data_IF_226341374760
#
_entry.id   IF_226341374760
#
_cell.length_a   1.000
_cell.length_b   1.000
_cell.length_c   1.000
_cell.angle_alpha   90.00
_cell.angle_beta   90.00
_cell.angle_gamma   90.00
#
_symmetry.space_group_name_H-M   'P 1'
#
loop_
_entity.id
_entity.type
_entity.pdbx_description
1 polymer ?
#
# COMPACT_ATOMS: atom_id res chain seq x y z
N UNK A 1 -18.11 -3.91 -6.55
CA UNK A 1 -19.63 -2.42 -6.59
C UNK A 1 -19.19 -1.31 -6.77
N UNK A 2 -18.13 -0.76 -6.07
CA UNK A 2 -17.87 1.07 -5.45
C UNK A 2 -17.58 1.19 -7.26
N UNK A 3 -16.36 0.57 -7.72
CA UNK A 3 -16.30 0.85 -9.58
C UNK A 3 -17.53 0.96 -9.98
N UNK A 4 -18.42 0.38 -9.99
CA UNK A 4 -19.84 0.36 -11.02
C UNK A 4 -20.70 1.30 -10.81
N UNK A 5 -20.71 1.71 -9.18
CA UNK A 5 -21.26 2.77 -8.58
C UNK A 5 -21.15 3.93 -8.91
N UNK A 6 -19.42 4.27 -8.79
CA UNK A 6 -18.99 5.90 -9.65
C UNK A 6 -18.76 5.64 -10.62
N UNK A 7 -18.96 4.64 -11.63
CA UNK A 7 -18.82 4.96 -13.13
C UNK A 7 -19.87 4.81 -13.49
N UNK A 8 -21.01 4.12 -13.18
CA UNK A 8 -22.06 3.60 -14.10
C UNK A 8 -21.98 3.25 -14.95
N UNK A 9 -20.95 2.36 -14.99
CA UNK A 9 -20.27 1.46 -16.29
C UNK A 9 -20.26 -0.17 -16.06
N UNK A 10 -20.52 -1.35 -16.90
CA UNK A 10 -20.46 -2.48 -16.40
C UNK A 10 -19.04 -3.03 -16.18
N UNK A 11 -19.36 -3.49 -15.04
CA UNK A 11 -18.13 -3.96 -13.81
C UNK A 11 -17.86 -5.36 -13.85
N UNK A 12 -17.28 -6.13 -14.14
CA UNK A 12 -16.69 -7.39 -14.26
C UNK A 12 -15.81 -7.92 -12.97
N UNK A 13 -16.65 -8.86 -12.04
CA UNK A 13 -15.27 -9.32 -10.98
C UNK A 13 -14.21 -10.24 -11.63
N UNK A 14 -12.81 -10.43 -11.34
CA UNK A 14 -12.09 -10.88 -12.00
C UNK A 14 -11.66 -11.93 -11.46
N UNK A 15 -12.51 -12.06 -10.24
CA UNK A 15 -12.17 -13.90 -9.49
C UNK A 15 -13.39 -13.34 -8.40
N UNK A 16 -13.55 -14.94 -7.73
CA UNK A 16 -14.56 -15.29 -6.63
C UNK A 16 -14.03 -15.26 -6.08
N UNK A 17 -14.73 -14.15 -4.78
CA UNK A 17 -14.28 -14.07 -3.30
C UNK A 17 -14.10 -16.14 -2.21
N UNK A 18 -13.04 -16.71 -2.42
CA UNK A 18 -13.26 -18.24 -2.17
C UNK A 18 -12.48 -17.99 -0.44
N UNK A 19 -11.31 -17.57 -0.29
CA UNK A 19 -11.54 -17.24 1.43
C UNK A 19 -11.60 -16.33 2.08
N UNK A 20 -12.38 -15.20 2.04
CA UNK A 20 -12.42 -13.69 2.31
C UNK A 20 -13.26 -13.54 3.34
N UNK A 21 -12.70 -13.39 4.14
CA UNK A 21 -13.31 -12.91 5.66
C UNK A 21 -14.41 -11.89 5.56
N UNK A 22 -14.52 -10.97 4.11
CA UNK A 22 -15.64 -9.49 4.17
C UNK A 22 -14.95 -8.42 4.28
N UNK A 23 -15.53 -8.21 3.93
CA UNK A 23 -15.37 -6.03 3.55
C UNK A 23 -16.19 -5.56 4.56
N UNK A 24 -16.03 -5.03 6.21
CA UNK A 24 -16.80 -4.64 7.10
C UNK A 24 -16.15 -3.15 7.55
N UNK A 25 -16.78 -2.34 6.84
CA UNK A 25 -16.53 -0.36 7.47
C UNK A 25 -15.19 -0.06 6.60
N UNK A 26 -15.26 -0.19 5.32
CA UNK A 26 -14.89 1.08 4.34
C UNK A 26 -15.37 2.12 4.40
N UNK A 27 -15.21 3.37 4.03
CA UNK A 27 -15.37 4.70 4.73
C UNK A 27 -17.16 4.80 3.78
N UNK A 28 -17.14 4.25 2.80
CA UNK A 28 -18.36 4.28 1.95
C UNK A 28 -19.55 3.50 2.18
N UNK A 29 -19.69 1.95 3.24
CA UNK A 29 -20.14 1.18 2.99
C UNK A 29 -19.87 0.23 4.55
N UNK A 30 -20.92 -0.11 4.85
CA UNK A 30 -20.87 -0.40 6.26
C UNK A 30 -20.66 -2.32 5.86
N UNK A 31 -20.79 -2.60 4.83
CA UNK A 31 -20.75 -3.92 4.51
C UNK A 31 -20.41 -4.30 2.96
N UNK A 32 -19.61 -4.87 2.83
CA UNK A 32 -18.95 -4.81 0.94
C UNK A 32 -19.29 -6.31 0.28
N UNK A 33 -18.88 -6.88 1.76
CA UNK A 33 -18.33 -8.26 0.33
C UNK A 33 -18.52 -9.48 2.04
N UNK A 34 -19.53 -10.82 1.93
CA UNK A 34 -19.69 -11.58 2.57
C UNK A 34 -18.80 -13.04 2.46
N UNK A 35 -18.03 -12.44 1.69
CA UNK A 35 -17.07 -13.57 1.29
C UNK A 35 -17.96 -15.23 1.00
N UNK A 36 -18.70 -15.03 0.12
CA UNK A 36 -19.68 -16.33 -0.20
C UNK A 36 -19.23 -16.94 -1.44
N UNK A 37 -18.12 -17.11 -1.56
CA UNK A 37 -17.42 -17.81 -2.77
C UNK A 37 -18.00 -17.86 -4.18
N UNK A 38 -19.16 -17.94 -4.44
CA UNK A 38 -19.70 -17.41 -5.66
C UNK A 38 -20.32 -16.08 -5.86
N UNK A 39 -19.45 -15.31 -6.43
CA UNK A 39 -19.67 -13.71 -7.27
C UNK A 39 -20.74 -13.60 -8.12
N UNK A 40 -21.77 -12.81 -7.69
CA UNK A 40 -23.21 -12.78 -8.19
C UNK A 40 -22.82 -11.20 -9.09
N UNK A 41 -21.64 -10.39 -8.90
CA UNK A 41 -21.64 -9.48 -9.55
C UNK A 41 -21.16 -9.10 -10.90
N UNK A 42 -20.86 -9.84 -11.38
CA UNK A 42 -21.01 -9.77 -13.07
C UNK A 42 -22.68 -10.12 -13.68
N UNK A 43 -22.92 -10.78 -13.23
CA UNK A 43 -24.37 -10.92 -13.58
C UNK A 43 -26.15 -9.68 -12.86
N UNK A 44 -25.29 -8.77 -12.22
CA UNK A 44 -26.17 -8.29 -10.73
C UNK A 44 -25.74 -6.82 -11.55
N UNK A 45 -24.90 -6.55 -12.22
CA UNK A 45 -24.39 -4.96 -12.61
C UNK A 45 -23.83 -4.27 -11.63
N UNK A 46 -22.73 -5.01 -11.09
CA UNK A 46 -21.83 -4.70 -10.20
C UNK A 46 -22.51 -5.00 -8.38
N UNK A 47 -23.68 -4.94 -8.12
CA UNK A 47 -24.57 -4.84 -7.10
C UNK A 47 -24.63 -6.26 -6.56
N UNK A 48 -24.11 -6.24 -5.02
CA UNK A 48 -24.09 -7.47 -4.25
C UNK A 48 -25.40 -7.86 -3.92
N UNK A 49 -26.27 -8.70 -4.41
CA UNK A 49 -27.87 -9.21 -3.94
C UNK A 49 -27.32 -10.08 -2.69
N UNK A 50 -26.13 -10.49 -2.37
CA UNK A 50 -25.58 -10.78 -0.92
C UNK A 50 -25.82 -10.11 0.85
N UNK A 51 -24.69 -8.84 0.04
CA UNK A 51 -24.81 -7.84 1.01
C UNK A 51 -26.36 -6.69 1.32
N UNK A 52 -26.51 -6.81 0.08
CA UNK A 52 -27.52 -5.57 -0.58
C UNK A 52 -29.00 -5.71 -0.59
N UNK A 53 -29.64 -6.90 -0.52
CA UNK A 53 -30.74 -7.69 -0.12
C UNK A 53 -30.61 -8.12 0.63
N UNK A 54 -31.83 -7.81 2.29
CA UNK A 54 -31.98 -8.02 3.16
C UNK A 54 -32.36 -9.24 3.67
N UNK A 55 -32.81 -10.33 2.39
CA UNK A 55 -32.94 -11.33 1.98
C UNK A 55 -31.91 -12.53 1.74
N UNK A 56 -30.72 -11.90 1.23
CA UNK A 56 -29.75 -12.04 0.55
C UNK A 56 -30.48 -13.04 -0.68
N UNK A 57 -31.02 -12.59 -1.33
CA UNK A 57 -32.12 -13.54 -2.77
C UNK A 57 -31.24 -13.09 -3.93
N UNK A 58 -30.97 -14.01 -4.56
CA UNK A 58 -29.86 -14.30 -5.67
C UNK A 58 -30.56 -14.66 -7.23
N UNK A 59 -32.04 -14.70 -6.88
CA UNK A 59 -32.65 -14.62 -8.85
C UNK A 59 -34.22 -13.71 -8.88
N UNK A 60 -33.74 -12.26 -7.76
CA UNK A 60 -34.90 -11.64 -8.29
C UNK A 60 -35.31 -10.88 -7.67
N UNK A 61 -36.08 -9.81 -6.98
CA UNK A 61 -37.02 -9.38 -6.35
C UNK A 61 -37.69 -10.59 -5.41
N UNK A 62 -38.02 -10.14 -4.21
CA UNK A 62 -39.06 -11.27 -3.45
C UNK A 62 -40.64 -10.50 -3.64
N UNK A 63 -41.13 -9.41 -4.12
CA UNK A 63 -42.31 -9.08 -4.99
C UNK A 63 -42.33 -8.19 -3.56
N UNK A 64 -42.08 -7.88 -2.51
CA UNK A 64 -42.67 -6.76 -1.24
C UNK A 64 -41.84 -5.41 -0.96
N UNK A 65 -40.66 -5.39 -2.38
CA UNK A 65 -40.76 -3.69 -2.01
C UNK A 65 -42.05 -2.72 -2.18
N UNK A 66 -42.00 -1.93 -1.94
CA UNK A 66 -42.81 -0.69 -2.32
C UNK A 66 -42.17 0.63 -2.05
N UNK A 67 -42.14 1.20 -3.34
CA UNK A 67 -41.69 2.66 -3.72
C UNK A 67 -40.36 2.66 -3.76
N UNK A 68 -39.47 1.67 -4.16
CA UNK A 68 -38.04 1.63 -4.09
C UNK A 68 -37.38 1.07 -2.95
N UNK A 69 -38.41 0.58 -1.81
CA UNK A 69 -37.59 0.52 -0.65
C UNK A 69 -38.24 -1.08 -0.03
N UNK A 70 -37.26 -1.43 0.80
CA UNK A 70 -37.31 -3.16 1.22
C UNK A 70 -38.51 -3.15 2.20
N UNK A 71 -39.52 -4.16 2.01
CA UNK A 71 -40.07 -4.73 2.85
C UNK A 71 -39.67 -5.27 4.28
N UNK A 72 -38.35 -5.76 4.50
CA UNK A 72 -37.76 -5.85 5.35
C UNK A 72 -36.87 -4.70 6.45
N UNK A 73 -36.60 -3.70 5.83
CA UNK A 73 -35.61 -2.94 6.16
C UNK A 73 -36.39 -1.19 5.75
N UNK A 74 -37.80 -0.19 6.03
CA UNK A 74 -38.01 0.88 5.30
C UNK A 74 -36.90 1.83 5.29
N UNK A 75 -36.21 1.60 5.53
CA UNK A 75 -34.96 2.85 5.17
C UNK A 75 -34.21 1.90 4.61
N UNK A 76 -33.92 1.07 3.81
CA UNK A 76 -32.98 0.54 3.20
C UNK A 76 -33.91 0.60 1.54
N UNK A 77 -33.48 0.98 0.78
CA UNK A 77 -34.03 1.12 -1.24
C UNK A 77 -33.40 -0.75 -1.28
N UNK A 78 -34.45 -1.22 -2.30
CA UNK A 78 -34.74 -2.29 -2.75
C UNK A 78 -33.31 -2.48 -3.71
N UNK A 79 -32.36 -4.20 -3.17
CA UNK A 79 -31.62 -4.39 -3.76
C UNK A 79 -31.98 -4.76 -5.02
N UNK A 80 -33.17 -5.28 -5.38
CA UNK A 80 -33.34 -5.93 -6.73
C UNK A 80 -33.37 -4.76 -7.48
N UNK A 81 -34.56 -3.92 -7.07
CA UNK A 81 -34.80 -2.23 -8.32
C UNK A 81 -33.76 -2.02 -8.35
N UNK A 82 -33.14 -1.63 -7.66
CA UNK A 82 -31.23 -0.80 -8.25
C UNK A 82 -30.39 -1.91 -8.93
N UNK A 83 -30.89 -3.04 -8.94
CA UNK A 83 -29.97 -4.31 -9.79
C UNK A 83 -30.43 -3.78 -10.95
N UNK A 84 -32.09 -3.98 -11.36
CA UNK A 84 -32.86 -3.94 -12.41
C UNK A 84 -32.76 -2.46 -13.32
N UNK A 85 -32.51 -1.47 -12.79
CA UNK A 85 -32.18 -0.20 -12.70
C UNK A 85 -31.10 0.40 -13.32
N UNK A 86 -30.25 -0.27 -12.73
CA UNK A 86 -28.97 -0.28 -13.50
C UNK A 86 -28.43 -1.47 -14.57
N UNK A 87 -28.70 -2.55 -14.81
CA UNK A 87 -28.85 -3.34 -15.98
C UNK A 87 -29.80 -2.81 -16.97
N UNK A 88 -30.83 -2.19 -16.82
CA UNK A 88 -31.51 -1.30 -17.96
C UNK A 88 -30.50 -0.28 -18.31
N UNK A 89 -29.98 0.80 -17.37
CA UNK A 89 -29.27 1.86 -17.78
C UNK A 89 -27.68 1.30 -18.62
N UNK A 90 -27.62 0.22 -18.42
CA UNK A 90 -26.12 -0.38 -19.09
C UNK A 90 -26.87 -1.14 -20.61
N UNK A 91 -28.20 -1.13 -20.88
CA UNK A 91 -28.11 -2.17 -21.77
C UNK A 91 -28.08 -3.17 -21.89
N UNK A 92 -28.40 -4.21 -20.46
CA UNK A 92 -28.35 -5.22 -20.27
C UNK A 92 -29.69 -6.26 -19.64
N UNK A 93 -30.53 -5.71 -19.37
CA UNK A 93 -31.28 -6.05 -18.66
C UNK A 93 -32.06 -7.75 -19.47
N UNK A 94 -31.85 -7.97 -20.43
CA UNK A 94 -32.07 -9.49 -21.73
C UNK A 94 -31.27 -10.22 -20.88
N UNK A 95 -29.49 -9.90 -20.33
CA UNK A 95 -28.83 -10.51 -19.96
C UNK A 95 -29.29 -11.43 -18.78
N UNK A 96 -30.17 -10.48 -17.49
CA UNK A 96 -30.75 -10.66 -16.64
C UNK A 96 -31.84 -12.34 -16.71
N UNK A 97 -32.83 -11.60 -17.58
CA UNK A 97 -33.34 -12.67 -17.81
C UNK A 97 -33.10 -14.00 -18.46
N UNK A 98 -32.48 -14.04 -19.19
CA UNK A 98 -31.93 -15.33 -19.99
C UNK A 98 -30.85 -16.23 -18.88
N UNK A 99 -30.34 -15.42 -17.24
CA UNK A 99 -29.69 -16.03 -17.00
C UNK A 99 -30.13 -17.78 -16.31
N UNK A 100 -29.61 -18.96 -15.95
CA UNK A 100 -30.43 -19.60 -15.41
C UNK A 100 -30.82 -19.10 -13.98
N UNK A 101 -31.46 -20.42 -13.13
CA UNK A 101 -31.83 -20.12 -11.87
C UNK A 101 -30.51 -20.45 -11.07
N UNK A 102 -30.01 -19.39 -10.18
CA UNK A 102 -29.22 -19.30 -9.28
C UNK A 102 -29.27 -20.12 -8.45
N UNK A 103 -28.59 -21.31 -7.84
CA UNK A 103 -27.99 -21.77 -6.60
C UNK A 103 -26.99 -21.86 -5.96
N UNK A 104 -27.03 -20.90 -4.71
CA UNK A 104 -26.14 -21.19 -3.54
C UNK A 104 -25.39 -22.22 -3.44
N UNK A 105 -24.03 -22.60 -3.78
CA UNK A 105 -23.51 -23.28 -3.52
C UNK A 105 -22.54 -23.40 -2.34
N UNK A 106 -23.29 -24.40 -0.88
CA UNK A 106 -22.40 -23.87 -0.09
C UNK A 106 -20.91 -24.50 0.51
N UNK A 107 -20.89 -26.16 -0.47
CA UNK A 107 -19.64 -26.54 -0.38
C UNK A 107 -18.63 -26.02 -0.99
N UNK A 108 -18.71 -24.60 -1.73
CA UNK A 108 -17.39 -23.89 -2.18
C UNK A 108 -17.14 -22.42 -0.92
N UNK A 109 -18.10 -22.60 0.40
CA UNK A 109 -17.71 -22.19 1.09
C UNK A 109 -16.39 -22.79 2.13
N UNK A 110 -15.38 -22.34 2.17
CA UNK A 110 -14.10 -23.34 2.44
C UNK A 110 -14.35 -23.29 4.13
N UNK A 111 -15.30 -24.35 4.91
CA UNK A 111 -15.46 -24.54 6.42
C UNK A 111 -14.09 -25.05 7.18
N UNK A 112 -13.70 -25.63 6.12
CA UNK A 112 -12.15 -26.42 6.83
C UNK A 112 -10.87 -24.96 6.99
N UNK A 113 -10.69 -24.55 6.28
CA UNK A 113 -10.19 -23.20 6.42
C UNK A 113 -10.45 -22.39 7.79
N UNK A 114 -11.64 -22.28 8.03
CA UNK A 114 -12.75 -21.42 9.88
C UNK A 114 -12.28 -22.54 10.47
N UNK A 115 -11.91 -23.45 10.60
CA UNK A 115 -12.19 -24.65 11.18
C UNK A 115 -10.57 -24.44 11.72
N UNK A 116 -9.60 -24.76 11.18
CA UNK A 116 -8.15 -24.68 10.68
C UNK A 116 -7.59 -23.48 11.63
N UNK A 117 -8.32 -22.58 10.89
CA UNK A 117 -8.23 -20.97 12.22
C UNK A 117 -8.61 -20.75 13.73
N UNK A 118 -9.76 -21.64 13.50
CA UNK A 118 -10.19 -21.90 15.27
C UNK A 118 -9.51 -22.46 15.77
N UNK A 119 -9.08 -23.92 15.27
CA UNK A 119 -8.10 -24.51 16.05
C UNK A 119 -6.68 -24.02 16.31
N UNK A 120 -5.99 -23.02 15.34
CA UNK A 120 -4.61 -22.21 15.33
C UNK A 120 -4.80 -21.54 16.52
N UNK A 121 -5.84 -20.39 16.62
CA UNK A 121 -6.55 -19.54 17.85
C UNK A 121 -6.19 -20.63 19.26
N UNK A 122 -7.05 -21.75 19.58
CA UNK A 122 -7.18 -22.67 20.25
C UNK A 122 -5.92 -22.78 20.87
N UNK A 123 -4.75 -23.43 20.07
CA UNK A 123 -3.85 -23.95 20.15
C UNK A 123 -2.38 -23.32 20.60
N UNK A 124 -3.13 -21.60 20.50
CA UNK A 124 -1.92 -20.76 20.30
C UNK A 124 -0.94 -20.80 19.28
N UNK A 125 -1.07 -21.47 18.39
CA UNK A 125 -0.32 -21.53 16.82
C UNK A 125 -0.96 -20.74 15.85
N UNK A 126 -1.31 -19.35 16.35
CA UNK A 126 -1.88 -18.88 14.88
C UNK A 126 -0.43 -17.59 14.67
N UNK A 127 -0.16 -17.99 13.24
CA UNK A 127 1.31 -17.20 12.72
C UNK A 127 0.27 -16.55 11.99
N UNK A 128 0.16 -15.02 12.49
CA UNK A 128 -0.08 -13.78 11.99
C UNK A 128 -1.47 -13.22 11.93
N UNK A 129 -2.47 -13.00 10.48
CA UNK A 129 -3.38 -12.84 10.17
C UNK A 129 -4.29 -13.54 9.63
N UNK A 130 -5.32 -13.75 10.19
CA UNK A 130 -5.82 -14.73 8.91
C UNK A 130 -6.87 -14.20 7.43
N UNK A 131 -7.00 -14.72 6.49
CA UNK A 131 -7.49 -14.48 5.21
C UNK A 131 -5.96 -13.69 4.40
N UNK A 132 -6.40 -12.68 3.46
CA UNK A 132 -5.80 -12.52 2.59
C UNK A 132 -6.10 -12.95 0.82
N UNK A 133 -5.15 -13.28 -0.23
CA UNK A 133 -5.65 -13.22 -1.39
C UNK A 133 -4.33 -13.87 -1.97
N UNK A 134 -4.16 -14.77 -3.03
CA UNK A 134 -2.90 -15.52 -3.53
C UNK A 134 -2.87 -15.49 -5.05
N UNK A 135 -2.63 -14.30 -5.53
CA UNK A 135 -2.41 -13.78 -7.08
C UNK A 135 -1.48 -14.69 -7.52
N UNK A 136 -2.02 -14.38 -8.56
CA UNK A 136 -0.68 -15.01 -9.86
C UNK A 136 0.77 -14.33 -9.50
N UNK A 137 1.87 -14.30 -8.85
CA UNK A 137 2.82 -13.50 -8.69
C UNK A 137 3.39 -12.89 -9.84
N UNK A 138 3.42 -13.51 -11.00
CA UNK A 138 4.28 -13.19 -12.16
C UNK A 138 5.80 -12.15 -11.92
N UNK A 139 6.53 -12.90 -10.72
CA UNK A 139 7.72 -12.36 -10.23
C UNK A 139 8.88 -13.03 -10.85
N UNK A 140 8.78 -13.89 -12.18
CA UNK A 140 9.78 -15.41 -12.37
C UNK A 140 10.04 -13.88 -13.58
N UNK A 141 10.00 -13.29 -13.95
CA UNK A 141 10.23 -12.18 -15.31
C UNK A 141 11.52 -11.53 -14.98
N UNK A 142 11.76 -11.22 -13.64
CA UNK A 142 12.47 -9.65 -12.96
C UNK A 142 13.45 -10.23 -11.97
N UNK A 143 12.81 -11.93 -11.14
CA UNK A 143 13.15 -11.70 -9.64
C UNK A 143 14.82 -11.89 -9.82
N UNK A 144 15.24 -12.31 -11.01
CA UNK A 144 16.70 -12.61 -11.10
C UNK A 144 17.30 -11.78 -12.02
N UNK A 145 16.73 -10.59 -12.31
CA UNK A 145 17.48 -9.66 -13.37
C UNK A 145 18.27 -8.47 -12.01
N UNK A 146 19.16 -8.13 -12.28
CA UNK A 146 19.74 -7.12 -11.80
C UNK A 146 19.28 -5.78 -11.70
N UNK A 147 19.29 -4.80 -10.94
CA UNK A 147 18.55 -3.33 -10.74
C UNK A 147 19.71 -2.86 -11.76
N UNK A 148 19.28 -2.20 -12.98
CA UNK A 148 19.45 -1.37 -14.28
C UNK A 148 19.38 0.28 -13.82
N UNK A 149 20.44 1.07 -13.83
CA UNK A 149 20.40 2.25 -13.83
C UNK A 149 19.65 2.75 -15.03
N UNK A 150 18.34 3.31 -15.28
CA UNK A 150 17.71 3.78 -15.97
C UNK A 150 19.00 5.10 -16.72
N UNK A 151 18.19 5.01 -17.83
CA UNK A 151 19.25 6.18 -18.84
C UNK A 151 18.83 7.26 -18.45
N UNK A 152 20.27 8.33 -18.55
CA UNK A 152 19.49 9.39 -18.41
C UNK A 152 18.88 10.40 -19.23
N UNK A 153 17.37 10.97 -18.35
CA UNK A 153 16.39 11.91 -19.42
C UNK A 153 17.16 12.90 -20.03
N UNK A 154 16.73 13.65 -20.95
CA UNK A 154 16.89 15.05 -22.14
C UNK A 154 16.25 15.67 -20.70
N UNK A 155 15.19 15.36 -20.14
CA UNK A 155 14.07 16.30 -19.44
C UNK A 155 13.62 16.10 -17.97
N UNK A 156 13.56 16.25 -17.16
CA UNK A 156 13.38 15.48 -16.10
C UNK A 156 12.35 16.39 -14.90
N UNK A 157 11.02 15.98 -15.34
CA UNK A 157 10.21 16.54 -14.56
C UNK A 157 9.90 16.19 -12.61
N UNK A 158 9.85 17.36 -12.24
CA UNK A 158 9.79 17.44 -10.42
C UNK A 158 8.37 17.54 -10.28
N UNK A 159 7.73 16.46 -9.75
CA UNK A 159 6.29 17.26 -9.18
C UNK A 159 6.43 17.20 -8.04
N UNK A 160 5.39 18.80 -7.51
CA UNK A 160 5.88 19.43 -6.07
C UNK A 160 5.08 18.41 -5.37
N UNK A 161 3.82 17.79 -5.40
CA UNK A 161 3.41 17.15 -4.85
C UNK A 161 3.39 15.35 -5.09
N UNK A 162 4.99 15.26 -4.41
CA UNK A 162 5.50 13.72 -4.73
C UNK A 162 5.37 12.74 -3.19
N UNK A 163 4.53 13.80 -2.28
CA UNK A 163 4.04 12.82 -1.33
C UNK A 163 2.79 13.41 -0.21
N UNK A 164 2.36 12.68 0.55
CA UNK A 164 1.31 13.29 1.93
C UNK A 164 1.16 14.23 2.12
N UNK A 165 -0.24 14.69 2.19
CA UNK A 165 0.06 16.26 2.95
C UNK A 165 0.04 17.54 1.57
N UNK A 166 0.88 18.61 2.42
CA UNK A 166 0.36 19.37 1.62
C UNK A 166 1.50 19.88 0.64
N UNK A 167 1.73 20.11 -0.90
CA UNK A 167 2.14 20.48 -1.72
C UNK A 167 3.65 21.57 -1.32
N UNK A 168 4.88 20.92 -2.10
CA UNK A 168 5.92 21.74 -1.83
C UNK A 168 5.56 22.71 -2.81
N UNK A 169 6.89 23.75 -2.18
CA UNK A 169 6.52 25.31 -3.11
C UNK A 169 7.81 25.18 -3.61
N UNK A 170 7.82 25.47 -5.57
CA UNK A 170 9.04 25.62 -6.10
C UNK A 170 9.61 27.20 -5.39
N UNK A 171 10.96 26.61 -4.95
CA UNK A 171 12.29 27.79 -4.76
C UNK A 171 13.26 28.29 -5.37
N UNK A 172 12.42 27.75 -7.00
CA UNK A 172 13.76 28.14 -8.31
C UNK A 172 13.01 28.71 -9.38
N UNK A 173 13.02 29.29 -10.23
CA UNK A 173 12.84 30.09 -11.44
C UNK A 173 12.72 29.53 -12.81
N UNK A 174 12.46 29.96 -13.35
CA UNK A 174 12.62 29.32 -15.14
C UNK A 174 14.15 30.57 -15.07
N UNK A 175 14.92 29.53 -15.98
CA UNK A 175 16.35 29.96 -15.66
C UNK A 175 17.28 29.72 -14.85
N UNK A 176 17.11 29.16 -13.95
CA UNK A 176 18.07 28.96 -12.57
C UNK A 176 18.80 27.81 -13.31
N UNK A 177 20.06 27.69 -12.53
CA UNK A 177 20.73 26.28 -13.20
C UNK A 177 20.39 25.71 -11.94
N UNK A 178 20.60 24.32 -12.17
CA UNK A 178 20.51 23.75 -10.66
C UNK A 178 21.53 22.52 -10.78
N UNK A 179 21.80 21.74 -9.54
CA UNK A 179 22.43 20.54 -9.57
C UNK A 179 21.89 19.50 -9.06
N UNK A 180 22.23 18.48 -9.31
CA UNK A 180 21.88 17.09 -8.22
C UNK A 180 21.78 17.28 -6.82
N UNK A 181 20.59 17.13 -6.34
CA UNK A 181 20.78 16.97 -4.66
C UNK A 181 20.45 18.76 -4.37
N UNK A 182 20.48 19.77 -5.18
CA UNK A 182 19.61 21.11 -5.21
C UNK A 182 18.05 20.53 -4.76
N UNK A 183 18.02 21.68 -3.81
CA UNK A 183 16.00 21.29 -3.81
C UNK A 183 15.73 22.65 -4.85
N UNK A 184 14.68 21.58 -5.40
CA UNK A 184 13.89 22.55 -6.01
C UNK A 184 12.48 22.80 -5.62
N UNK A 185 11.99 22.26 -4.95
CA UNK A 185 10.73 22.65 -3.94
C UNK A 185 11.31 22.49 -2.35
N UNK A 186 10.31 23.59 -1.60
CA UNK A 186 10.52 23.58 -0.32
C UNK A 186 9.41 23.12 0.27
N UNK A 187 9.30 22.33 1.47
CA UNK A 187 8.67 21.98 2.15
C UNK A 187 7.48 23.23 2.66
N UNK A 188 6.29 23.02 2.20
CA UNK A 188 5.17 24.11 2.80
C UNK A 188 4.54 23.24 3.90
N UNK A 189 4.46 22.84 4.91
CA UNK A 189 4.00 22.09 6.12
C UNK A 189 3.75 21.32 7.42
N UNK A 190 3.29 21.24 7.78
CA UNK A 190 4.07 20.17 9.04
C UNK A 190 4.09 18.55 8.46
N UNK A 191 3.27 18.05 7.56
CA UNK A 191 3.14 17.45 6.40
C UNK A 191 3.54 17.47 5.11
N UNK A 192 4.95 17.50 4.85
CA UNK A 192 5.28 18.25 3.59
C UNK A 192 6.65 17.19 3.36
N UNK A 193 7.59 17.65 2.52
CA UNK A 193 8.99 17.14 2.27
C UNK A 193 9.31 18.23 1.17
N UNK A 194 10.81 18.39 1.21
CA UNK A 194 11.48 18.97 0.19
C UNK A 194 11.41 18.31 -1.10
N UNK A 195 11.51 18.97 -2.27
CA UNK A 195 11.70 18.03 -3.32
C UNK A 195 13.23 18.46 -4.55
N UNK A 196 14.17 17.91 -4.50
CA UNK A 196 15.50 17.55 -5.07
C UNK A 196 15.69 17.68 -6.58
N UNK A 197 16.46 18.58 -6.76
CA UNK A 197 16.84 17.70 -8.28
C UNK A 197 17.50 16.55 -8.56
N UNK A 198 17.82 15.14 -9.18
CA UNK A 198 18.34 14.51 -9.46
C UNK A 198 19.20 14.60 -10.89
N UNK A 199 19.26 15.62 -11.81
CA UNK A 199 19.93 16.46 -12.24
C UNK A 199 20.48 17.34 -12.03
N UNK A 200 21.65 17.48 -13.20
CA UNK A 200 21.79 19.11 -13.17
C UNK A 200 21.44 19.59 -14.36
N UNK A 201 21.11 20.88 -14.52
CA UNK A 201 20.77 21.46 -16.11
C UNK A 201 19.86 22.73 -15.35
N UNK A 202 19.09 23.42 -16.89
CA UNK A 202 18.53 24.43 -16.43
C UNK A 202 16.65 24.50 -16.10
N UNK A 203 16.14 24.76 -15.24
CA UNK A 203 14.73 24.93 -14.84
C UNK A 203 14.36 25.57 -16.45
N UNK A 204 13.39 24.77 -17.01
CA UNK A 204 12.80 25.45 -18.13
C UNK A 204 11.47 26.02 -17.89
N UNK A 205 10.79 25.23 -16.97
CA UNK A 205 8.89 26.06 -16.76
C UNK A 205 9.13 25.32 -15.82
N UNK A 206 8.23 25.79 -14.67
CA UNK A 206 7.55 25.89 -13.74
C UNK A 206 5.73 25.75 -13.68
N UNK A 207 5.19 24.61 -14.38
CA UNK A 207 3.53 24.66 -15.00
C UNK A 207 3.31 23.09 -14.29
N UNK A 208 1.57 23.18 -14.87
CA UNK A 208 1.01 22.26 -14.20
C UNK A 208 1.68 21.06 -15.38
N UNK A 209 1.46 19.77 -14.57
CA UNK A 209 2.08 18.51 -15.55
C UNK A 209 1.17 17.10 -15.01
N UNK A 210 0.80 16.16 -15.97
CA UNK A 210 0.69 14.89 -15.77
C UNK A 210 0.64 14.64 -14.29
N UNK A 211 0.16 14.01 -13.43
CA UNK A 211 0.02 13.40 -11.98
C UNK A 211 -0.71 12.18 -12.01
N UNK A 212 0.45 10.93 -11.51
CA UNK A 212 -0.15 9.58 -11.49
C UNK A 212 -1.21 9.79 -10.78
N UNK A 213 -1.96 10.50 -9.28
CA UNK A 213 -2.94 10.29 -8.74
C UNK A 213 -3.52 11.13 -8.81
N UNK A 214 -3.80 12.43 -9.15
CA UNK A 214 -3.85 13.95 -9.47
C UNK A 214 -4.79 14.78 -10.50
N UNK A 215 -4.60 13.78 -11.47
CA UNK A 215 -5.04 13.85 -12.89
C UNK A 215 -3.76 15.08 -13.46
N UNK A 216 -3.72 16.33 -12.30
CA UNK A 216 -2.09 17.50 -12.79
C UNK A 216 -1.41 18.06 -11.36
N UNK A 217 -0.67 17.98 -11.41
CA UNK A 217 -0.01 19.16 -10.36
C UNK A 217 1.22 20.14 -10.97
N UNK A 218 1.33 20.97 -10.05
CA UNK A 218 2.61 21.96 -10.33
C UNK A 218 3.93 21.39 -10.25
N UNK A 219 4.68 21.39 -11.55
CA UNK A 219 5.74 20.30 -11.19
C UNK A 219 6.76 21.57 -11.92
N UNK A 220 8.42 21.39 -10.99
CA UNK A 220 9.20 22.15 -11.94
C UNK A 220 10.13 21.11 -13.18
N UNK A 221 10.52 21.49 -14.16
CA UNK A 221 11.03 21.20 -15.38
C UNK A 221 12.01 21.36 -15.82
N UNK A 222 13.48 20.30 -15.44
CA UNK A 222 14.62 20.76 -15.84
C UNK A 222 15.25 20.28 -17.42
N UNK A 223 15.46 20.94 -18.02
CA UNK A 223 16.35 20.53 -18.85
C UNK A 223 17.78 19.95 -18.46
N UNK A 224 18.40 18.77 -18.80
CA UNK A 224 19.19 18.22 -18.33
C UNK A 224 20.48 18.61 -19.41
N UNK A 225 21.96 19.07 -18.76
CA UNK A 225 22.86 19.29 -19.17
C UNK A 225 23.90 18.17 -19.50
N UNK A 226 23.79 16.88 -19.02
CA UNK A 226 24.63 15.71 -18.64
C UNK A 226 26.01 16.09 -17.73
N UNK A 227 26.09 16.98 -17.15
CA UNK A 227 27.20 17.15 -16.22
C UNK A 227 27.12 16.40 -14.91
N UNK A 228 25.65 15.96 -14.37
CA UNK A 228 25.50 15.56 -13.05
C UNK A 228 26.39 16.33 -12.03
N UNK A 229 26.50 17.77 -12.24
CA UNK A 229 27.10 18.79 -11.29
C UNK A 229 26.46 18.58 -9.83
N UNK A 230 27.09 17.96 -8.91
CA UNK A 230 26.70 17.49 -7.13
C UNK A 230 26.24 19.16 -6.88
N UNK A 231 25.46 19.56 -5.83
CA UNK A 231 25.04 20.66 -5.04
C UNK A 231 26.16 20.79 -3.90
N UNK A 232 26.47 21.52 -3.25
CA UNK A 232 27.82 21.33 -2.16
C UNK A 232 26.78 20.70 -1.06
N UNK A 233 25.63 20.66 -0.81
CA UNK A 233 24.62 19.86 -0.02
C UNK A 233 25.18 18.58 -0.38
N UNK A 234 24.99 17.90 -1.27
CA UNK A 234 25.50 16.24 -0.96
C UNK A 234 27.40 16.30 -0.57
N UNK A 235 27.32 16.30 0.70
CA UNK A 235 28.36 15.52 1.03
C UNK A 235 27.81 14.58 2.49
N UNK A 236 28.90 13.35 2.52
CA UNK A 236 29.41 12.89 3.75
C UNK A 236 28.82 13.04 4.56
N UNK A 237 27.94 12.67 5.65
CA UNK A 237 27.37 12.82 7.14
C UNK A 237 28.52 12.33 7.74
N UNK A 238 28.56 13.00 9.13
CA UNK A 238 29.19 11.90 10.28
C UNK A 238 28.74 10.12 10.56
N UNK A 239 29.58 9.53 11.04
CA UNK A 239 29.26 8.24 11.19
C UNK A 239 27.79 8.16 12.25
N UNK A 240 27.37 6.64 12.25
CA UNK A 240 25.50 6.84 12.72
C UNK A 240 26.16 6.75 14.48
N UNK A 241 27.00 6.54 14.81
CA UNK A 241 27.83 6.28 16.22
C UNK A 241 27.79 7.84 16.34
N UNK A 242 28.32 8.76 15.45
CA UNK A 242 28.68 10.23 16.29
C UNK A 242 27.25 11.34 16.55
N UNK A 243 26.22 10.75 15.27
CA UNK A 243 24.53 11.60 15.35
C UNK A 243 24.07 11.01 16.35
N UNK A 244 23.70 12.57 16.78
CA UNK A 244 22.43 12.52 18.06
C UNK A 244 20.97 12.19 17.04
N UNK A 245 19.85 11.24 17.81
CA UNK A 245 18.24 11.15 17.01
C UNK A 245 18.10 12.21 16.09
N UNK A 246 17.84 13.36 17.02
CA UNK A 246 17.79 14.92 16.26
C UNK A 246 18.32 15.36 15.21
N UNK A 247 19.55 15.42 15.33
CA UNK A 247 20.79 15.16 13.78
C UNK A 247 19.76 14.31 12.69
N UNK A 248 19.70 13.32 13.30
CA UNK A 248 19.61 12.04 11.98
C UNK A 248 17.77 12.58 11.66
N UNK A 249 17.18 12.95 12.17
CA UNK A 249 15.69 13.32 11.98
C UNK A 249 15.74 14.84 11.04
N UNK A 250 16.67 15.76 11.29
CA UNK A 250 17.16 16.32 10.53
C UNK A 250 17.33 16.57 8.99
N UNK A 251 18.50 15.78 8.75
CA UNK A 251 18.99 15.08 7.98
C UNK A 251 18.05 14.28 6.83
N UNK A 252 16.83 13.06 7.78
CA UNK A 252 15.38 12.31 6.59
C UNK A 252 14.97 13.43 6.36
N UNK A 253 14.66 14.66 7.22
CA UNK A 253 13.55 15.44 7.02
C UNK A 253 14.31 16.46 5.70
N UNK A 254 15.58 17.04 5.56
CA UNK A 254 16.49 18.01 4.43
C UNK A 254 16.25 17.15 3.44
N UNK A 255 16.89 15.85 3.22
CA UNK A 255 16.87 14.52 2.07
C UNK A 255 15.62 14.68 1.69
N UNK A 256 14.09 14.87 2.11
CA UNK A 256 13.11 14.75 1.59
C UNK A 256 13.01 13.39 1.28
N UNK A 257 13.56 12.25 2.58
CA UNK A 257 12.87 11.10 2.54
C UNK A 257 11.31 11.11 2.42
N UNK A 258 10.67 9.84 2.10
CA UNK A 258 9.40 9.44 2.17
C UNK A 258 9.15 8.05 1.41
N UNK A 259 7.78 7.59 2.31
CA UNK A 259 7.92 6.39 2.20
C UNK A 259 7.50 5.57 0.96
N UNK A 260 8.58 4.75 0.33
CA UNK A 260 8.52 4.33 -1.08
C UNK A 260 7.43 3.53 -1.20
N UNK A 261 6.95 2.25 -0.43
CA UNK A 261 5.71 1.51 -0.82
C UNK A 261 4.45 2.11 -0.34
N UNK A 262 3.98 3.17 -0.34
CA UNK A 262 2.60 3.27 -0.14
C UNK A 262 2.79 5.20 -0.02
N UNK A 263 1.75 5.70 0.14
CA UNK A 263 1.51 7.05 -0.17
C UNK A 263 2.61 8.37 0.13
N UNK A 264 4.05 7.86 -0.23
CA UNK A 264 4.48 8.74 0.19
C UNK A 264 4.75 9.78 1.89
N UNK A 265 4.34 8.74 3.02
CA UNK A 265 4.57 9.48 4.03
C UNK A 265 5.53 10.48 4.42
N UNK A 266 6.04 11.52 5.18
CA UNK A 266 7.49 11.88 4.92
C UNK A 266 7.89 10.87 6.17
N UNK A 267 8.85 10.67 5.98
CA UNK A 267 9.40 10.02 7.13
C UNK A 267 9.99 10.51 8.57
N UNK A 268 10.59 11.27 8.72
CA UNK A 268 10.81 12.42 9.85
C UNK A 268 9.66 12.54 10.56
N UNK A 269 8.70 12.54 10.25
CA UNK A 269 7.17 12.68 11.12
C UNK A 269 7.17 10.74 11.97
N UNK A 270 7.28 9.91 10.97
CA UNK A 270 7.12 8.57 11.92
C UNK A 270 8.43 8.41 12.79
N UNK A 271 9.63 9.36 12.64
CA UNK A 271 10.50 9.66 13.68
C UNK A 271 10.60 10.20 14.62
N UNK A 272 9.39 10.96 15.26
CA UNK A 272 9.16 11.25 16.11
C UNK A 272 7.36 11.27 16.62
N UNK A 273 7.44 9.32 16.97
CA UNK A 273 6.38 9.29 17.37
C UNK A 273 5.86 9.76 18.59
N UNK A 274 6.32 10.28 19.14
CA UNK A 274 5.47 10.54 20.87
C UNK A 274 5.09 9.56 21.45
N UNK A 275 5.63 8.07 21.30
CA UNK A 275 4.90 7.06 21.99
C UNK A 275 6.45 6.35 22.32
N UNK A 276 6.56 5.30 23.28
CA UNK A 276 7.93 3.95 23.12
C UNK A 276 7.24 3.90 21.93
N UNK A 277 8.46 3.05 21.30
CA UNK A 277 8.53 1.80 20.07
C UNK A 277 9.14 0.81 20.61
N UNK A 278 8.49 -0.31 20.50
CA UNK A 278 9.16 -1.95 20.89
C UNK A 278 9.49 -2.22 20.22
N UNK A 279 9.12 -2.12 18.58
CA UNK A 279 10.03 -2.58 17.46
C UNK A 279 9.78 -1.28 16.22
N UNK A 280 11.13 -1.47 15.09
CA UNK A 280 10.71 -1.06 14.44
C UNK A 280 11.43 -2.44 13.24
N UNK A 281 9.81 -2.00 12.49
CA UNK A 281 9.58 -3.05 11.01
C UNK A 281 9.93 -2.50 9.87
N UNK A 282 10.84 -3.37 9.45
CA UNK A 282 11.49 -3.05 7.54
C UNK A 282 10.38 -3.68 7.20
N UNK A 283 9.54 -3.59 6.02
CA UNK A 283 8.75 -4.10 4.88
C UNK A 283 9.27 -4.54 3.80
N UNK A 284 9.63 -5.53 3.97
CA UNK A 284 10.32 -6.51 2.67
C UNK A 284 9.39 -7.35 1.93
N UNK A 285 8.09 -7.41 2.46
CA UNK A 285 7.44 -8.44 1.70
C UNK A 285 6.90 -8.42 0.40
N UNK A 286 6.61 -7.19 0.02
CA UNK A 286 6.23 -6.87 -1.60
C UNK A 286 5.56 -7.70 -2.36
N UNK A 287 4.15 -7.61 -1.45
CA UNK A 287 3.06 -8.85 -2.08
C UNK A 287 2.72 -8.37 -3.37
N UNK A 288 2.96 -6.94 -3.67
CA UNK A 288 2.10 -7.20 -5.04
C UNK A 288 2.95 -7.50 -5.89
N UNK A 289 1.59 -8.11 -7.16
CA UNK A 289 2.47 -9.34 -7.92
C UNK A 289 3.10 -8.06 -9.44
N UNK A 290 3.98 -9.16 -9.73
CA UNK A 290 4.82 -8.70 -10.77
C UNK A 290 6.13 -7.50 -10.06
N UNK A 291 6.13 -7.12 -8.98
CA UNK A 291 6.95 -6.42 -8.57
C UNK A 291 7.96 -7.34 -7.84
N UNK A 292 9.47 -6.71 -8.46
CA UNK A 292 10.58 -7.82 -7.91
C UNK A 292 11.86 -6.32 -6.96
N UNK A 293 11.70 -5.27 -7.36
CA UNK A 293 12.46 -4.10 -6.76
C UNK A 293 12.82 -4.04 -5.68
N UNK A 294 11.61 -4.37 -4.23
CA UNK A 294 12.59 -4.46 -3.34
C UNK A 294 13.21 -5.71 -2.67
N UNK A 295 12.75 -6.98 -4.11
CA UNK A 295 13.78 -7.89 -4.01
C UNK A 295 15.16 -7.87 -4.38
N UNK A 296 15.07 -7.34 -5.17
CA UNK A 296 16.50 -6.79 -5.90
C UNK A 296 17.07 -6.06 -4.84
N UNK A 297 16.81 -5.11 -4.06
CA UNK A 297 17.15 -4.07 -2.87
C UNK A 297 17.70 -4.59 -1.98
N UNK A 298 16.87 -6.01 -1.21
CA UNK A 298 17.25 -6.78 -0.52
C UNK A 298 18.86 -7.37 -0.89
N UNK A 299 18.89 -7.90 -1.78
CA UNK A 299 20.43 -8.51 -2.12
C UNK A 299 21.16 -7.97 -2.48
N UNK A 300 21.05 -6.90 -3.53
CA UNK A 300 22.34 -5.44 -3.88
C UNK A 300 22.64 -4.50 -2.88
N UNK A 301 21.64 -4.05 -2.08
CA UNK A 301 21.81 -2.67 -0.56
C UNK A 301 21.56 -3.23 0.47
N UNK A 302 22.06 -5.01 0.65
CA UNK A 302 21.72 -5.47 2.14
C UNK A 302 22.58 -4.48 3.07
N UNK A 303 23.48 -3.83 2.74
CA UNK A 303 24.65 -3.20 3.79
C UNK A 303 23.58 -1.80 4.33
N UNK A 304 23.26 -1.32 3.27
CA UNK A 304 22.37 0.13 3.16
C UNK A 304 20.85 -0.06 4.08
N UNK A 305 20.41 -1.08 3.73
CA UNK A 305 19.25 -1.67 4.87
C UNK A 305 19.90 -1.65 6.04
N UNK A 306 20.06 -2.53 6.38
CA UNK A 306 20.95 -2.84 8.04
C UNK A 306 21.19 -1.09 8.33
N UNK A 307 21.92 -0.49 7.75
CA UNK A 307 22.61 0.65 8.02
C UNK A 307 21.09 1.56 8.60
N UNK A 308 20.37 1.73 7.46
CA UNK A 308 18.82 2.47 7.33
C UNK A 308 18.34 2.10 8.75
N UNK A 309 18.03 0.68 9.31
CA UNK A 309 17.68 0.27 10.36
C UNK A 309 18.04 0.52 11.60
N UNK A 310 19.31 0.01 11.81
CA UNK A 310 20.23 0.99 12.72
C UNK A 310 19.83 2.25 13.38
N UNK A 311 19.99 3.30 12.28
CA UNK A 311 19.53 5.14 12.31
C UNK A 311 18.52 4.89 12.86
N UNK A 312 17.07 4.62 12.35
CA UNK A 312 16.00 4.25 13.17
C UNK A 312 15.65 3.80 14.26
N UNK A 313 15.90 2.77 14.44
CA UNK A 313 16.01 2.12 15.75
C UNK A 313 17.03 3.28 16.68
N UNK A 314 18.12 3.28 16.64
CA UNK A 314 18.68 4.72 17.28
C UNK A 314 17.69 5.67 17.53
N UNK A 315 16.85 6.42 16.38
CA UNK A 315 16.22 7.56 16.35
C UNK A 315 15.00 7.54 17.58
N UNK A 316 14.50 6.33 17.21
CA UNK A 316 12.85 6.36 17.82
C UNK A 316 13.33 5.65 19.17
N UNK A 317 14.46 5.38 19.85
CA UNK A 317 15.25 5.02 20.97
C UNK A 317 14.21 3.40 21.08
N UNK A 318 14.23 2.22 20.14
CA UNK A 318 13.61 1.21 19.72
C UNK A 318 14.72 -0.10 19.91
N UNK A 319 14.94 -1.01 20.91
CA UNK A 319 15.65 -2.10 20.96
C UNK A 319 15.41 -3.13 20.18
N UNK A 320 14.77 -3.33 19.40
CA UNK A 320 14.20 -4.37 18.49
C UNK A 320 14.04 -3.97 17.07
N UNK A 321 14.71 -4.32 16.26
CA UNK A 321 15.06 -4.30 14.33
C UNK A 321 14.17 -5.72 13.82
N UNK A 322 13.28 -5.46 13.22
CA UNK A 322 12.67 -6.38 12.49
C UNK A 322 12.86 -6.33 10.92
N UNK A 323 13.07 -7.28 9.63
CA UNK A 323 12.93 -7.55 8.48
C UNK A 323 12.22 -8.53 8.33
N UNK A 324 10.71 -7.90 7.32
CA UNK A 324 9.96 -8.92 7.28
C UNK A 324 9.87 -9.23 6.10
N UNK A 325 10.48 -10.57 5.38
CA UNK A 325 10.26 -10.94 4.03
C UNK A 325 9.21 -12.28 3.73
N UNK A 326 8.92 -12.07 2.59
CA UNK A 326 7.86 -13.37 2.46
C UNK A 326 8.75 -14.49 1.80
N UNK A 327 8.11 -15.48 2.00
CA UNK A 327 8.69 -17.29 2.07
C UNK A 327 8.93 -17.14 0.89
N UNK A 328 8.69 -16.81 -0.53
CA UNK A 328 8.64 -16.81 -1.67
C UNK A 328 10.14 -15.85 -2.64
N UNK A 329 10.98 -15.46 -1.26
CA UNK A 329 12.53 -14.70 -1.43
C UNK A 329 13.39 -15.55 -0.97
N UNK A 330 13.96 -16.94 -0.28
CA UNK A 330 14.95 -17.75 -0.25
C UNK A 330 15.69 -17.22 -0.27
N UNK A 331 16.36 -16.57 -0.99
CA UNK A 331 17.84 -16.07 -1.19
C UNK A 331 17.93 -14.54 -0.58
N UNK A 332 17.06 -13.85 -0.56
CA UNK A 332 16.59 -12.76 0.07
C UNK A 332 17.03 -12.94 1.56
N UNK A 333 16.07 -14.07 2.32
CA UNK A 333 16.02 -14.55 3.69
C UNK A 333 16.96 -15.23 4.01
N UNK A 334 17.67 -15.70 3.20
CA UNK A 334 19.06 -16.64 3.73
C UNK A 334 20.42 -15.30 3.89
N UNK A 335 20.75 -14.24 2.91
CA UNK A 335 21.25 -13.29 3.12
C UNK A 335 21.02 -12.33 4.05
N UNK A 336 19.72 -12.30 4.40
CA UNK A 336 19.90 -10.53 5.73
C UNK A 336 19.73 -12.10 6.59
N UNK A 337 19.51 -12.77 6.60
CA UNK A 337 19.51 -13.42 8.69
C UNK A 337 21.51 -13.96 8.55
N UNK A 338 21.91 -14.34 7.38
CA UNK A 338 23.12 -14.11 7.52
C UNK A 338 23.76 -12.69 7.66
N UNK A 339 23.44 -11.35 7.65
CA UNK A 339 24.29 -10.06 7.72
C UNK A 339 23.44 -9.52 9.13
N UNK A 340 23.00 -10.37 9.20
CA UNK A 340 21.70 -9.75 10.60
C UNK A 340 22.32 -10.62 12.37
N UNK A 341 22.89 -11.82 11.54
CA UNK A 341 23.23 -12.81 12.78
C UNK A 341 23.95 -12.48 13.77
N UNK A 342 25.18 -11.64 13.93
CA UNK A 342 25.48 -11.06 14.86
C UNK A 342 25.53 -9.36 15.13
N UNK A 343 24.04 -8.93 14.95
CA UNK A 343 23.67 -7.88 15.24
C UNK A 343 22.64 -7.98 16.32
N UNK A 344 23.10 -7.57 17.75
CA UNK A 344 22.12 -7.74 18.78
C UNK A 344 20.64 -6.45 18.43
N UNK A 345 19.57 -7.29 18.54
CA UNK A 345 17.91 -6.77 18.72
C UNK A 345 17.74 -7.11 17.21
N UNK A 346 18.43 -7.30 16.18
CA UNK A 346 18.16 -7.57 14.67
C UNK A 346 17.79 -9.22 14.63
N UNK A 347 16.76 -9.27 13.85
CA UNK A 347 16.34 -10.61 13.09
C UNK A 347 15.48 -10.03 11.88
N UNK A 348 15.65 -11.75 11.26
CA UNK A 348 14.50 -11.33 10.28
C UNK A 348 13.54 -12.18 10.46
N UNK A 349 12.29 -11.32 10.45
CA UNK A 349 10.51 -12.19 10.21
C UNK A 349 10.20 -12.95 9.23
N UNK A 350 10.31 -14.60 8.68
CA UNK A 350 10.00 -14.73 7.70
C UNK A 350 8.14 -14.93 7.72
N UNK A 351 7.39 -14.47 6.51
CA UNK A 351 6.36 -14.02 6.76
C UNK A 351 5.60 -15.51 5.20
N UNK A 352 4.44 -15.26 5.82
CA UNK A 352 3.69 -16.20 4.26
C UNK A 352 3.32 -15.17 2.79
N UNK A 353 3.72 -15.81 1.97
CA UNK A 353 3.45 -14.97 0.48
C UNK A 353 1.86 -15.24 0.91
N UNK A 354 1.56 -13.75 0.70
CA UNK A 354 -0.09 -13.35 0.32
C UNK A 354 -0.51 -12.23 0.63
N UNK A 355 -1.53 -11.48 -0.27
CA UNK A 355 -2.13 -10.42 -0.56
C UNK A 355 -3.08 -9.92 0.61
N UNK A 356 -2.90 -8.20 0.61
CA UNK A 356 -1.73 -8.39 1.21
C UNK A 356 -0.73 -8.11 2.57
N UNK A 357 -0.25 -9.08 2.47
CA UNK A 357 0.92 -9.00 3.70
C UNK A 357 1.96 -8.20 3.55
N UNK A 358 2.38 -7.60 3.05
CA UNK A 358 2.77 -5.83 3.10
C UNK A 358 1.98 -5.01 3.17
N UNK A 359 0.97 -4.78 3.80
CA UNK A 359 -0.03 -3.99 4.80
C UNK A 359 0.69 -3.33 5.86
N UNK A 360 1.34 -2.30 6.10
CA UNK A 360 1.55 -1.64 7.43
C UNK A 360 0.91 -2.71 8.17
N UNK A 361 -0.68 -2.54 8.65
CA UNK A 361 -1.52 -3.05 9.51
C UNK A 361 -1.22 -4.71 9.45
N UNK A 362 -1.32 -5.14 8.49
CA UNK A 362 -0.89 -6.85 8.52
C UNK A 362 0.16 -6.90 8.77
N UNK A 363 1.20 -6.76 8.49
CA UNK A 363 2.88 -6.75 9.10
C UNK A 363 2.92 -6.56 10.56
N UNK A 364 2.16 -5.27 11.10
CA UNK A 364 2.60 -5.09 12.68
C UNK A 364 1.54 -6.46 12.90
N UNK A 365 0.37 -7.11 12.91
CA UNK A 365 -0.05 -7.94 13.13
C UNK A 365 0.55 -9.40 12.87
N UNK A 366 1.25 -9.61 12.21
CA UNK A 366 2.44 -10.81 11.84
C UNK A 366 3.07 -10.98 13.07
N UNK A 367 3.99 -9.40 12.79
CA UNK A 367 5.58 -9.41 14.16
C UNK A 367 5.00 -9.14 15.36
N UNK A 368 4.26 -8.53 15.85
CA UNK A 368 3.69 -8.21 17.04
C UNK A 368 2.45 -9.01 17.38
N UNK A 369 1.87 -9.90 16.70
CA UNK A 369 0.36 -10.07 17.05
C UNK A 369 -0.51 -9.17 17.54
N UNK A 370 -0.24 -8.07 17.51
CA UNK A 370 -1.47 -6.78 17.71
C UNK A 370 -2.21 -6.13 16.43
N UNK A 371 -3.48 -5.62 16.94
CA UNK A 371 -4.07 -5.06 15.65
C UNK A 371 -4.04 -3.53 16.35
N UNK A 372 -3.64 -2.64 14.84
CA UNK A 372 -3.82 -1.50 15.12
C UNK A 372 -5.33 -1.08 15.13
N UNK A 373 -5.66 -0.47 16.43
CA UNK A 373 -7.70 -0.04 16.29
C UNK A 373 -8.17 0.92 14.66
N UNK A 374 -8.87 0.80 15.04
CA UNK A 374 -9.39 2.03 13.37
C UNK A 374 -8.71 3.42 13.99
N UNK A 375 -8.71 4.21 13.00
CA UNK A 375 -8.27 5.43 13.69
C UNK A 375 -7.18 5.68 14.33
N UNK A 376 -6.08 4.68 14.44
CA UNK A 376 -5.08 4.74 15.38
C UNK A 376 -3.77 4.76 14.53
N UNK A 377 -2.46 4.64 14.89
CA UNK A 377 -1.07 4.67 13.69
C UNK A 377 -0.52 3.35 14.82
N UNK A 378 0.65 2.96 13.46
CA UNK A 378 1.34 2.47 14.29
C UNK A 378 2.08 2.25 15.80
N UNK A 379 2.16 3.56 15.96
CA UNK A 379 3.31 4.10 17.16
C UNK A 379 1.77 3.52 18.25
N UNK A 380 0.81 3.57 17.51
CA UNK A 380 -0.18 3.27 18.99
C UNK A 380 -0.22 1.73 19.67
N UNK A 381 0.50 0.79 18.82
CA UNK A 381 0.90 -0.23 19.31
C UNK A 381 2.01 -0.62 19.06
N UNK A 382 3.13 0.05 19.66
CA UNK A 382 4.74 0.22 19.42
C UNK A 382 5.56 -0.20 18.72
N UNK A 383 4.29 0.22 17.37
CA UNK A 383 5.93 0.05 15.86
C UNK A 383 5.86 1.08 15.36
N UNK A 384 7.04 1.15 14.26
CA UNK A 384 7.58 2.14 13.40
C UNK A 384 7.81 1.07 12.06
N UNK A 385 6.88 1.56 11.42
CA UNK A 385 7.27 0.68 10.21
C UNK A 385 7.66 1.50 9.08
N UNK A 386 8.79 1.22 8.35
CA UNK A 386 9.55 1.73 7.06
C UNK A 386 9.55 0.43 6.02
N UNK A 387 9.76 0.71 4.82
CA UNK A 387 9.97 0.17 3.81
C UNK A 387 10.97 -0.24 3.09
N UNK A 388 11.04 -1.60 2.80
CA UNK A 388 12.90 -1.70 2.68
C UNK A 388 13.69 -0.67 1.31
N UNK A 389 13.39 -0.01 0.92
CA UNK A 389 13.55 0.90 -0.09
C UNK A 389 13.95 2.41 0.57
#
# INVERSE_FOLDING_TARGET
QTVADLSGKATYAAANSLNYTGHHGMALTKRSCDACAQCYLNITGGICPIVDCSKSLVNGQCGGAKNGKCEVSPDKDCAWEKIQQRLAAQGRLEELKAQSVQVRDYSKVNFKVINDYVKAIREKRFDGWYGGVHPVEGKERTESLPLVRFPEPKTAVFPLSMHLGAPATACVAVGDYVKVGQKVGEQAGFISAPIHSSISGTVVAIEERPHASRGTCLAVVVENDFKNELHESVKPNKSLEELEPAEIIEIVKNAGIVGMGGAGFPTYVKLKPGKPIEAVLVNACECEPMLTADHRVLLEYADEIIYGLKAVMKTVDSPRGVIVIEDNKPDAIELMQQKVADIEGMEVCVAKTKYPQGGEKMLIKRVLGRSVPSGKLPADVGACVCNVS
#
